data_IF_614429380905
#
_entry.id   IF_614429380905
#
_cell.length_a   1.000
_cell.length_b   1.000
_cell.length_c   1.000
_cell.angle_alpha   90.00
_cell.angle_beta   90.00
_cell.angle_gamma   90.00
#
_symmetry.space_group_name_H-M   'P 1'
#
loop_
_entity.id
_entity.type
_entity.pdbx_description
1 polymer ?
#
# COMPACT_ATOMS: atom_id res chain seq x y z
N UNK A 1 -43.92 21.56 3.19
CA UNK A 1 -42.19 22.01 3.87
C UNK A 1 -41.75 20.98 4.73
N UNK A 2 -40.62 19.55 4.27
CA UNK A 2 -39.75 19.58 5.38
C UNK A 2 -39.09 18.19 4.28
N UNK A 3 -38.20 18.48 3.68
CA UNK A 3 -37.79 17.20 2.39
C UNK A 3 -36.10 18.17 2.38
N UNK A 4 -35.58 19.00 3.12
CA UNK A 4 -33.86 19.15 2.73
C UNK A 4 -32.87 19.08 3.74
N UNK A 5 -33.07 18.46 4.67
CA UNK A 5 -32.52 18.25 5.93
C UNK A 5 -31.60 17.46 5.61
N UNK A 6 -31.87 16.21 4.75
CA UNK A 6 -31.15 14.91 4.53
C UNK A 6 -30.19 14.18 3.60
N UNK A 7 -30.03 15.61 2.99
CA UNK A 7 -28.62 15.83 1.70
C UNK A 7 -27.22 16.01 1.86
N UNK A 8 -26.80 16.66 3.24
CA UNK A 8 -25.87 17.16 3.75
C UNK A 8 -25.29 15.85 4.71
N UNK A 9 -25.81 15.16 5.45
CA UNK A 9 -25.21 13.87 6.01
C UNK A 9 -25.16 12.72 5.38
N UNK A 10 -24.49 12.71 3.83
CA UNK A 10 -24.21 11.26 3.02
C UNK A 10 -23.13 11.90 2.25
N UNK A 11 -22.17 12.81 3.12
CA UNK A 11 -20.27 12.65 2.67
C UNK A 11 -19.79 12.95 3.80
N UNK A 12 -19.62 11.86 4.66
CA UNK A 12 -18.88 11.83 5.33
C UNK A 12 -18.11 10.25 4.40
N UNK A 13 -17.36 11.09 3.36
CA UNK A 13 -17.05 10.70 2.50
C UNK A 13 -15.09 9.95 3.06
N UNK A 14 -15.09 9.12 4.57
CA UNK A 14 -13.94 8.80 5.01
C UNK A 14 -12.46 9.99 4.62
N UNK A 15 -12.33 10.66 6.11
CA UNK A 15 -11.20 11.25 5.86
C UNK A 15 -9.97 10.74 5.79
N UNK A 16 -9.95 9.08 5.47
CA UNK A 16 -8.76 8.13 4.91
C UNK A 16 -8.85 8.01 3.54
N UNK A 17 -9.85 8.76 2.96
CA UNK A 17 -9.87 9.29 1.58
C UNK A 17 -8.93 10.29 0.96
N UNK A 18 -7.88 10.57 2.32
CA UNK A 18 -6.83 11.93 1.98
C UNK A 18 -5.53 11.41 1.99
N UNK A 19 -5.11 10.42 2.21
CA UNK A 19 -3.84 9.61 1.85
C UNK A 19 -4.11 9.72 0.62
N UNK A 20 -3.02 10.46 -0.14
CA UNK A 20 -3.63 11.09 -1.57
C UNK A 20 -2.10 10.45 -1.76
N UNK A 21 -1.89 9.02 -1.89
CA UNK A 21 -0.40 8.54 -2.71
C UNK A 21 -0.86 8.89 -4.09
N UNK A 22 0.00 8.96 -4.68
CA UNK A 22 -0.19 9.64 -6.10
C UNK A 22 0.02 8.96 -7.09
N UNK A 23 -1.09 8.25 -7.65
CA UNK A 23 -0.86 7.17 -9.37
C UNK A 23 0.22 7.52 -9.71
N UNK A 24 0.90 8.27 -9.66
CA UNK A 24 2.52 8.04 -9.94
C UNK A 24 3.78 6.84 -8.92
N UNK A 25 3.51 7.56 -7.57
CA UNK A 25 3.74 6.72 -6.59
C UNK A 25 3.45 5.16 -6.45
N UNK A 26 2.31 4.57 -6.87
CA UNK A 26 1.60 3.79 -6.80
C UNK A 26 1.97 3.07 -8.21
N UNK A 27 1.97 3.49 -9.36
CA UNK A 27 2.72 2.64 -10.20
C UNK A 27 3.93 2.59 -10.14
N UNK A 28 4.56 3.35 -9.56
CA UNK A 28 6.02 3.40 -9.39
C UNK A 28 6.59 2.05 -8.70
N UNK A 29 5.14 1.68 -7.14
CA UNK A 29 5.89 0.70 -6.34
C UNK A 29 5.18 -0.30 -7.22
N UNK A 30 4.33 -0.78 -7.72
CA UNK A 30 3.98 -1.96 -8.74
C UNK A 30 5.15 -2.19 -10.09
N UNK A 31 5.46 -1.23 -10.50
CA UNK A 31 6.67 -1.13 -11.35
C UNK A 31 7.40 -2.33 -11.23
N UNK A 32 8.34 -1.23 -9.68
CA UNK A 32 9.58 -1.98 -9.38
C UNK A 32 9.24 -2.98 -8.59
N UNK A 33 8.22 -2.71 -7.71
CA UNK A 33 8.01 -4.30 -7.06
C UNK A 33 7.88 -5.85 -7.66
N UNK A 34 7.01 -5.22 -9.26
CA UNK A 34 7.17 -6.48 -10.40
C UNK A 34 8.31 -6.75 -10.51
N UNK A 35 9.55 -5.71 -11.11
CA UNK A 35 11.08 -5.68 -11.45
C UNK A 35 11.73 -6.33 -10.90
N UNK A 36 11.66 -6.17 -9.54
CA UNK A 36 12.65 -6.64 -8.33
C UNK A 36 12.28 -8.11 -8.62
N UNK A 37 10.67 -8.72 -8.20
CA UNK A 37 10.37 -10.01 -7.87
C UNK A 37 10.70 -10.90 -9.07
N UNK A 38 10.74 -10.51 -10.56
CA UNK A 38 11.12 -11.28 -11.77
C UNK A 38 12.58 -11.30 -11.45
N UNK A 39 13.26 -10.20 -11.70
CA UNK A 39 14.61 -9.95 -11.20
C UNK A 39 15.11 -11.20 -10.39
N UNK A 40 14.99 -11.21 -9.09
CA UNK A 40 15.00 -11.85 -8.09
C UNK A 40 14.79 -13.85 -7.99
N UNK A 41 14.03 -14.12 -9.41
CA UNK A 41 13.36 -15.07 -9.76
C UNK A 41 14.40 -15.76 -10.69
N UNK A 42 14.74 -14.67 -11.71
CA UNK A 42 15.90 -14.94 -12.90
C UNK A 42 17.32 -15.38 -12.29
N UNK A 43 17.84 -14.69 -11.13
CA UNK A 43 18.51 -14.51 -10.47
C UNK A 43 19.07 -16.14 -9.57
N UNK A 44 18.17 -16.46 -8.77
CA UNK A 44 17.74 -17.60 -8.00
C UNK A 44 17.91 -18.62 -9.08
N UNK A 45 17.58 -19.03 -10.15
CA UNK A 45 17.48 -20.07 -11.24
C UNK A 45 19.56 -20.13 -11.37
N UNK A 46 20.29 -18.95 -11.05
CA UNK A 46 21.68 -19.45 -11.56
C UNK A 46 22.66 -19.06 -9.93
N UNK A 47 21.96 -19.01 -8.68
CA UNK A 47 22.67 -19.11 -7.68
C UNK A 47 23.37 -20.33 -6.83
N UNK A 48 24.22 -20.47 -7.07
CA UNK A 48 25.37 -21.37 -6.47
C UNK A 48 25.49 -20.97 -4.81
N UNK A 49 25.84 -19.61 -4.47
CA UNK A 49 26.21 -19.75 -3.04
C UNK A 49 24.77 -19.24 -1.99
N UNK A 50 24.96 -19.97 -0.74
CA UNK A 50 24.22 -20.21 -0.02
C UNK A 50 23.53 -18.35 0.29
N UNK A 51 25.03 -17.07 0.43
CA UNK A 51 24.29 -15.80 0.33
C UNK A 51 23.52 -15.32 -0.31
N UNK A 52 23.91 -15.49 -1.97
CA UNK A 52 23.28 -15.31 -2.78
C UNK A 52 21.91 -15.72 -2.89
N UNK A 53 21.55 -16.63 -2.53
CA UNK A 53 20.04 -17.57 -2.29
C UNK A 53 19.08 -16.39 -1.22
N UNK A 54 20.16 -16.30 -0.24
CA UNK A 54 19.43 -15.47 0.78
C UNK A 54 19.63 -14.09 0.42
N UNK A 55 19.83 -13.39 -0.54
CA UNK A 55 19.55 -11.98 -0.88
C UNK A 55 18.69 -12.27 -2.06
N UNK A 56 18.85 -12.96 -2.96
CA UNK A 56 17.68 -13.10 -3.82
C UNK A 56 15.79 -13.37 -3.12
N UNK A 57 15.56 -14.31 -2.42
CA UNK A 57 14.86 -14.59 -1.91
C UNK A 57 14.26 -13.40 -0.77
N UNK A 58 15.32 -12.65 -0.31
CA UNK A 58 14.92 -11.15 0.39
C UNK A 58 14.65 -10.27 -0.83
N UNK A 59 14.60 -10.40 -2.29
CA UNK A 59 14.65 -9.46 -2.89
C UNK A 59 13.46 -9.77 -3.44
N UNK A 60 13.30 -10.81 -3.43
CA UNK A 60 11.70 -11.13 -4.10
C UNK A 60 10.61 -10.98 -3.18
N UNK A 61 10.62 -11.07 -2.11
CA UNK A 61 9.68 -10.89 -0.70
C UNK A 61 9.74 -9.08 -0.85
N UNK A 62 11.11 -8.48 -1.06
CA UNK A 62 10.95 -7.26 -0.84
C UNK A 62 9.81 -6.80 -2.18
N UNK A 63 10.03 -7.08 -3.46
CA UNK A 63 9.63 -6.77 -4.30
C UNK A 63 7.66 -7.13 -4.39
N UNK A 64 7.87 -8.49 -3.54
CA UNK A 64 6.27 -8.51 -3.36
C UNK A 64 5.70 -7.62 -2.46
N UNK A 65 6.81 -6.76 -1.42
CA UNK A 65 5.81 -6.27 -0.88
C UNK A 65 6.04 -4.44 -1.36
N UNK A 66 6.39 -4.20 -2.43
CA UNK A 66 6.38 -3.42 -3.13
C UNK A 66 5.28 -3.49 -4.21
N UNK A 67 5.55 -4.54 -4.28
CA UNK A 67 3.79 -4.64 -5.47
C UNK A 67 2.20 -4.84 -4.45
N UNK A 68 2.31 -5.30 -3.37
CA UNK A 68 1.45 -5.50 -2.51
C UNK A 68 0.55 -4.03 -2.07
N UNK A 69 1.68 -3.12 -1.60
CA UNK A 69 1.92 -2.27 -1.07
C UNK A 69 1.28 -1.09 -2.16
N UNK A 70 1.66 -1.09 -3.28
CA UNK A 70 1.37 -0.32 -4.45
C UNK A 70 0.03 -0.84 -4.79
N UNK A 71 -0.39 -2.08 -4.92
CA UNK A 71 -1.95 -2.49 -5.23
C UNK A 71 -2.89 -2.04 -4.48
N UNK A 72 -2.66 -2.13 -3.09
CA UNK A 72 -3.46 -1.65 -2.15
C UNK A 72 -3.72 -0.10 -1.84
N UNK A 73 -2.87 0.27 -2.73
CA UNK A 73 -2.82 2.03 -2.39
C UNK A 73 -2.94 2.69 -0.83
N UNK A 74 -2.89 2.18 -0.08
CA UNK A 74 -2.33 2.35 1.58
C UNK A 74 -1.45 1.10 2.34
N UNK A 75 -0.56 1.74 2.81
CA UNK A 75 -0.27 0.20 3.90
C UNK A 75 -1.11 -0.75 4.58
N UNK A 76 -1.08 -1.69 4.78
CA UNK A 76 -2.33 -2.66 4.95
C UNK A 76 -2.35 -2.57 6.11
N UNK A 77 -1.27 -2.42 7.51
CA UNK A 77 -1.41 -2.04 8.58
C UNK A 77 -2.11 -1.18 9.12
N UNK A 78 -2.36 -0.24 8.50
CA UNK A 78 -3.24 1.84 9.40
C UNK A 78 -4.66 0.93 9.16
N UNK A 79 -4.94 0.13 7.76
CA UNK A 79 -6.45 0.08 7.82
C UNK A 79 -6.75 -0.79 9.17
N UNK A 80 -6.19 -2.13 8.97
CA UNK A 80 -6.15 -3.22 10.95
C UNK A 80 -5.78 -2.52 11.47
N UNK A 81 -5.11 -1.72 11.86
CA UNK A 81 -4.98 -0.89 13.04
C UNK A 81 -6.28 -0.20 13.64
N UNK A 82 -7.16 0.52 12.33
CA UNK A 82 -7.99 1.39 13.26
C UNK A 82 -7.62 2.67 13.58
N UNK A 83 -6.43 2.72 13.47
CA UNK A 83 -5.74 4.01 14.12
C UNK A 83 -6.65 5.41 13.27
N UNK A 84 -7.52 6.21 14.19
CA UNK A 84 -7.64 7.54 13.85
C UNK A 84 -6.95 8.48 14.80
N UNK A 85 -5.77 8.84 13.93
CA UNK A 85 -4.65 10.01 14.31
C UNK A 85 -5.42 11.09 15.53
N UNK A 86 -4.93 10.81 16.66
CA UNK A 86 -5.52 12.03 17.64
C UNK A 86 -5.83 13.54 17.22
N UNK A 87 -5.42 14.34 15.84
CA UNK A 87 -5.85 15.41 15.12
C UNK A 87 -7.57 15.18 14.79
N UNK A 88 -7.57 14.01 14.64
CA UNK A 88 -9.14 13.80 13.53
C UNK A 88 -9.87 13.25 14.75
N UNK A 89 -9.98 13.01 16.00
CA UNK A 89 -11.06 12.88 17.10
C UNK A 89 -11.42 14.56 17.75
N UNK A 90 -12.84 14.89 16.89
CA UNK A 90 -13.52 15.74 17.38
C UNK A 90 -13.37 15.67 18.55
N UNK A 91 -13.17 17.05 19.38
CA UNK A 91 -13.77 17.34 20.61
C UNK A 91 -15.10 17.60 20.87
N UNK A 92 -15.59 16.75 21.57
CA UNK A 92 -17.08 16.70 22.01
C UNK A 92 -17.38 18.35 22.80
#
# INVERSE_FOLDING_TARGET
MTASATRHLRKATSAWATVNISPVERFGRILVGLAAAIAGILLLTTATAALAVAMEVLLILTGFDLLVTGGLGHCPLYTKLGHIPRSLRSPL
#
